data_IF_383391537467
#
_entry.id   IF_383391537467
#
_cell.length_a   1.000
_cell.length_b   1.000
_cell.length_c   1.000
_cell.angle_alpha   90.00
_cell.angle_beta   90.00
_cell.angle_gamma   90.00
#
_symmetry.space_group_name_H-M   'P 1'
#
loop_
_entity.id
_entity.type
_entity.pdbx_description
1 polymer ?
#
# COMPACT_ATOMS: atom_id res chain seq x y z
N UNK A 1 18.44 3.43 -21.06
CA UNK A 1 17.73 4.65 -20.31
C UNK A 1 17.32 5.91 -20.85
N UNK A 2 16.73 6.23 -21.47
CA UNK A 2 16.33 7.41 -21.89
C UNK A 2 17.42 8.75 -21.41
N UNK A 3 17.74 9.66 -21.90
CA UNK A 3 18.98 10.96 -20.96
C UNK A 3 17.78 11.18 -19.63
N UNK A 4 16.24 11.94 -20.84
CA UNK A 4 15.48 12.22 -19.74
C UNK A 4 15.18 11.57 -18.53
N UNK A 5 14.92 10.11 -17.99
CA UNK A 5 15.12 9.55 -17.34
C UNK A 5 15.92 9.56 -16.70
N UNK A 6 17.12 9.23 -16.56
CA UNK A 6 18.56 9.05 -16.08
C UNK A 6 18.43 10.53 -15.23
N UNK A 7 18.13 11.57 -15.95
CA UNK A 7 18.00 12.70 -15.04
C UNK A 7 16.85 12.70 -14.13
N UNK A 8 16.10 12.79 -14.28
CA UNK A 8 14.73 12.33 -13.43
C UNK A 8 15.18 11.41 -12.33
N UNK A 9 15.69 9.89 -12.24
CA UNK A 9 16.20 9.34 -11.13
C UNK A 9 17.24 10.06 -10.54
N UNK A 10 18.38 11.19 -11.26
CA UNK A 10 19.33 11.69 -10.30
C UNK A 10 18.99 12.59 -9.64
N UNK A 11 17.40 13.17 -10.27
CA UNK A 11 16.81 14.35 -8.93
C UNK A 11 16.19 13.48 -7.93
N UNK A 12 15.54 12.86 -8.86
CA UNK A 12 14.40 11.69 -7.40
C UNK A 12 15.59 11.21 -6.44
N UNK A 13 16.81 10.74 -6.54
CA UNK A 13 17.42 10.54 -5.25
C UNK A 13 18.54 11.43 -4.79
N UNK A 14 18.66 12.89 -4.97
CA UNK A 14 18.86 14.04 -4.77
C UNK A 14 17.82 14.06 -3.23
N UNK A 15 16.33 13.80 -3.36
CA UNK A 15 15.60 13.88 -2.78
C UNK A 15 15.49 13.42 -1.42
N UNK A 16 15.44 12.17 -2.19
CA UNK A 16 15.30 10.95 -0.85
C UNK A 16 16.15 10.81 -0.16
N UNK A 17 17.82 11.56 -0.22
CA UNK A 17 18.84 11.60 0.18
C UNK A 17 18.65 12.86 1.58
N UNK A 18 17.73 13.67 1.13
CA UNK A 18 17.70 15.21 1.83
C UNK A 18 16.73 14.74 2.86
N UNK A 19 16.49 15.61 4.10
CA UNK A 19 15.49 15.68 5.34
C UNK A 19 14.12 16.41 4.78
N UNK A 20 14.08 16.38 3.49
CA UNK A 20 12.78 16.09 2.86
C UNK A 20 11.67 14.66 3.12
N UNK A 21 13.06 13.76 2.37
CA UNK A 21 13.14 12.39 2.61
C UNK A 21 12.58 11.67 3.99
N UNK A 22 13.86 12.35 4.68
CA UNK A 22 13.62 11.65 5.99
C UNK A 22 12.67 12.12 6.99
N UNK A 23 11.89 13.54 6.54
CA UNK A 23 10.06 13.49 7.11
C UNK A 23 9.32 13.21 6.18
N UNK A 24 9.69 12.81 4.74
CA UNK A 24 8.71 11.87 4.34
C UNK A 24 8.26 10.39 4.88
N UNK A 25 10.02 9.82 5.57
CA UNK A 25 9.57 8.39 5.82
C UNK A 25 8.78 8.76 7.36
N UNK A 26 9.17 9.20 7.52
CA UNK A 26 8.91 9.67 9.33
C UNK A 26 7.18 9.70 8.78
N UNK A 27 6.58 10.63 8.64
CA UNK A 27 5.77 10.69 8.01
C UNK A 27 4.79 9.37 7.59
N UNK A 28 4.89 8.73 6.90
CA UNK A 28 4.82 7.47 6.78
C UNK A 28 5.00 6.44 7.69
N UNK A 29 5.89 6.47 8.29
CA UNK A 29 5.90 5.54 9.56
C UNK A 29 4.90 5.82 10.80
N UNK A 30 4.62 7.01 10.42
CA UNK A 30 3.31 7.75 11.45
C UNK A 30 1.68 7.49 10.67
N UNK A 31 1.62 7.03 9.60
CA UNK A 31 0.43 6.64 8.85
C UNK A 31 0.27 5.48 8.82
N UNK A 32 1.22 4.60 8.84
CA UNK A 32 1.52 3.00 8.86
C UNK A 32 0.82 2.74 10.21
N UNK A 33 1.27 3.00 11.57
CA UNK A 33 0.73 3.08 12.96
C UNK A 33 -0.57 3.24 13.17
N UNK A 34 -1.08 4.08 12.49
CA UNK A 34 -2.56 5.01 12.44
C UNK A 34 -3.43 4.43 11.23
N UNK A 35 -2.87 3.59 10.39
CA UNK A 35 -3.82 2.66 9.66
C UNK A 35 -4.02 1.48 10.32
N UNK A 36 -3.16 0.45 11.01
CA UNK A 36 -2.58 -0.36 11.74
C UNK A 36 -3.71 -0.03 12.57
N UNK A 37 -4.12 0.69 13.68
CA UNK A 37 -4.61 0.93 14.93
C UNK A 37 -6.17 1.23 14.21
N UNK A 38 -6.25 1.47 13.25
CA UNK A 38 -7.76 2.00 12.62
C UNK A 38 -8.42 0.73 11.90
N UNK A 39 -7.52 -0.07 11.61
CA UNK A 39 -8.01 -1.53 11.02
C UNK A 39 -8.24 -2.67 11.98
N UNK A 40 -8.00 -2.47 13.30
CA UNK A 40 -7.75 -3.71 14.37
C UNK A 40 -8.71 -4.06 14.36
N UNK A 41 -10.26 -3.90 14.40
CA UNK A 41 -11.31 -3.89 14.68
C UNK A 41 -12.52 -4.48 13.48
N UNK A 42 -11.61 -4.53 12.23
CA UNK A 42 -12.26 -5.02 11.40
C UNK A 42 -12.31 -6.55 11.08
N UNK A 43 -13.35 -6.95 10.81
CA UNK A 43 -13.37 -8.61 10.19
C UNK A 43 -12.59 -9.32 9.31
N UNK A 44 -11.25 -8.89 9.41
CA UNK A 44 -10.07 -9.36 8.03
C UNK A 44 -9.07 -9.25 8.81
N UNK A 45 -8.31 -10.21 8.70
CA UNK A 45 -6.83 -10.67 8.55
C UNK A 45 -5.81 -9.14 8.23
N UNK A 46 -5.49 -8.70 9.22
CA UNK A 46 -3.91 -7.40 8.21
C UNK A 46 -2.72 -8.37 8.56
N UNK A 47 -2.31 -8.88 7.44
CA UNK A 47 -0.95 -9.39 7.59
C UNK A 47 0.38 -8.36 8.73
N UNK A 48 0.64 -9.25 9.20
CA UNK A 48 2.18 -8.60 10.23
C UNK A 48 3.25 -7.85 9.09
N UNK A 49 3.14 -6.25 8.73
CA UNK A 49 3.79 -5.42 8.28
C UNK A 49 4.48 -4.64 8.41
N UNK A 50 5.93 -4.10 8.53
CA UNK A 50 5.94 -2.80 9.22
C UNK A 50 6.57 -1.62 8.03
N UNK A 51 5.78 -2.44 6.84
CA UNK A 51 6.23 -1.37 5.42
C UNK A 51 5.23 -0.59 4.85
N UNK A 52 5.46 0.14 3.70
CA UNK A 52 3.94 0.81 2.95
C UNK A 52 3.05 0.36 2.91
N UNK A 53 3.54 -1.61 2.56
CA UNK A 53 2.20 -1.82 1.91
C UNK A 53 1.57 -2.83 3.18
N UNK A 54 0.29 -2.24 3.07
CA UNK A 54 -0.46 -3.27 4.34
C UNK A 54 -1.68 -4.44 3.85
N UNK A 55 -1.08 -5.16 3.70
CA UNK A 55 -2.00 -6.76 3.26
C UNK A 55 -2.91 -6.91 4.12
N UNK A 56 -4.19 -6.72 3.59
CA UNK A 56 -5.36 -7.19 4.04
C UNK A 56 -6.11 -8.54 3.74
N UNK A 57 -5.78 -9.51 4.24
CA UNK A 57 -5.96 -10.88 3.88
C UNK A 57 -7.69 -11.35 4.07
N UNK A 58 -8.17 -11.29 2.49
CA UNK A 58 -9.68 -11.33 2.19
C UNK A 58 -9.83 -13.28 2.27
N UNK A 59 -9.00 -13.84 1.52
CA UNK A 59 -9.43 -15.39 1.86
C UNK A 59 -9.63 -15.75 0.46
N UNK A 60 -10.80 -15.42 -0.42
CA UNK A 60 -11.50 -15.46 -1.82
C UNK A 60 -11.27 -14.53 -2.86
N UNK A 61 -11.33 -15.22 -3.83
CA UNK A 61 -11.60 -14.39 -5.25
C UNK A 61 -12.15 -13.08 -5.17
N UNK A 62 -13.13 -13.89 -4.94
CA UNK A 62 -14.87 -13.06 -5.45
C UNK A 62 -14.75 -11.88 -4.36
N UNK A 63 -14.85 -12.76 -3.12
CA UNK A 63 -14.81 -11.52 -2.15
C UNK A 63 -13.86 -10.46 -1.57
N UNK A 64 -12.32 -10.91 -2.53
CA UNK A 64 -11.60 -9.85 -2.76
C UNK A 64 -11.86 -8.60 -3.85
N UNK A 65 -12.49 -9.17 -5.07
CA UNK A 65 -12.93 -8.56 -5.81
C UNK A 65 -14.13 -7.32 -5.65
N UNK A 66 -15.72 -7.83 -5.00
CA UNK A 66 -16.00 -7.41 -4.76
C UNK A 66 -15.89 -6.43 -3.45
N UNK A 67 -15.04 -6.37 -2.59
CA UNK A 67 -14.80 -5.38 -1.78
C UNK A 67 -13.94 -4.42 -2.39
N UNK A 68 -12.58 -4.78 -3.26
CA UNK A 68 -12.31 -3.67 -4.24
C UNK A 68 -13.10 -2.51 -5.05
N UNK A 69 -13.85 -3.65 -5.30
CA UNK A 69 -14.99 -2.60 -6.10
C UNK A 69 -15.96 -1.28 -4.80
N UNK A 70 -16.37 -2.45 -4.33
CA UNK A 70 -16.90 -1.46 -2.71
C UNK A 70 -15.85 -0.53 -2.55
N UNK A 71 -14.90 -0.55 -2.04
CA UNK A 71 -13.85 0.24 -1.88
C UNK A 71 -13.98 1.59 -2.69
N UNK A 72 -13.69 1.20 -4.22
CA UNK A 72 -13.80 2.09 -5.34
C UNK A 72 -14.68 3.14 -5.55
N UNK A 73 -15.85 2.35 -5.30
CA UNK A 73 -17.51 3.55 -5.62
C UNK A 73 -16.91 3.92 -4.43
N UNK A 74 -16.61 4.18 -3.34
CA UNK A 74 -16.36 5.11 -1.97
C UNK A 74 -15.28 5.75 -2.20
N UNK A 75 -14.51 6.14 -3.72
CA UNK A 75 -13.35 6.96 -3.85
C UNK A 75 -12.12 6.00 -3.43
N UNK A 76 -12.32 5.03 -2.96
CA UNK A 76 -10.94 4.60 -1.85
C UNK A 76 -10.15 3.34 -3.37
N UNK A 77 -9.00 4.01 -4.35
CA UNK A 77 -8.77 2.51 -5.17
C UNK A 77 -7.80 1.59 -4.36
N UNK A 78 -8.40 0.07 -4.42
CA UNK A 78 -6.93 -0.48 -4.21
C UNK A 78 -6.91 -1.81 -5.06
N UNK A 79 -6.00 -2.69 -5.17
CA UNK A 79 -5.75 -3.60 -5.81
C UNK A 79 -6.22 -5.19 -5.36
N UNK A 80 -7.03 -5.59 -5.62
CA UNK A 80 -7.10 -7.11 -5.47
C UNK A 80 -6.07 -8.01 -5.36
N UNK A 81 -5.43 -8.59 -5.38
CA UNK A 81 -4.22 -9.55 -5.57
C UNK A 81 -4.78 -11.51 -4.82
N UNK A 82 -4.77 -11.96 -6.56
CA UNK A 82 -5.28 -13.46 -6.20
C UNK A 82 -3.96 -14.01 -6.71
N UNK A 83 -4.32 -15.64 -6.54
CA UNK A 83 -3.81 -16.58 -7.62
C UNK A 83 -3.10 -16.17 -8.99
N UNK A 84 -2.09 -16.09 -9.22
CA UNK A 84 -1.00 -17.22 -8.95
C UNK A 84 -0.15 -16.17 -8.50
N UNK A 85 -0.31 -15.07 -7.59
CA UNK A 85 0.99 -13.96 -7.47
C UNK A 85 0.55 -14.06 -6.01
N UNK A 86 -0.69 -14.92 -5.13
CA UNK A 86 -0.94 -15.34 -3.73
C UNK A 86 -0.99 -16.67 -3.71
N UNK A 87 -0.63 -17.77 -2.24
CA UNK A 87 -1.41 -18.78 -2.45
C UNK A 87 -2.97 -18.74 -2.51
N UNK A 88 -3.21 -20.12 -2.79
CA UNK A 88 -4.77 -20.07 -2.85
C UNK A 88 -5.63 -20.07 -1.31
N UNK A 89 -6.63 -19.31 -1.71
CA UNK A 89 -7.48 -19.44 -0.47
C UNK A 89 -6.73 -17.87 0.72
N UNK A 90 -5.77 -16.89 0.32
CA UNK A 90 -4.89 -15.90 0.51
C UNK A 90 -5.15 -14.83 -0.14
N UNK A 91 -6.24 -14.79 -0.79
CA UNK A 91 -6.42 -13.39 -2.06
C UNK A 91 -6.87 -12.52 -0.81
N UNK A 92 -6.37 -10.76 -1.61
CA UNK A 92 -5.90 -10.05 -0.18
C UNK A 92 -6.48 -8.75 -1.04
N UNK A 93 -6.88 -7.70 -0.64
CA UNK A 93 -5.95 -6.17 -0.56
C UNK A 93 -4.75 -6.06 -0.28
N UNK A 94 -3.96 -5.09 -1.78
CA UNK A 94 -3.22 -4.69 -1.62
C UNK A 94 -3.00 -2.67 -0.97
N UNK A 95 -2.99 -2.72 0.15
CA UNK A 95 -3.23 -1.22 0.58
C UNK A 95 -1.93 -0.70 0.50
N UNK A 96 -1.88 0.15 -0.11
CA UNK A 96 -0.09 0.71 -0.21
C UNK A 96 -0.23 2.30 0.60
N UNK A 97 0.03 2.63 1.57
CA UNK A 97 0.13 4.15 1.63
C UNK A 97 1.47 4.81 1.67
N UNK A 98 1.40 6.47 1.42
CA UNK A 98 2.05 7.56 1.04
C UNK A 98 1.93 8.41 1.89
N UNK A 99 3.47 9.03 1.86
CA UNK A 99 3.01 10.06 2.44
C UNK A 99 3.16 11.65 1.67
N UNK A 100 2.36 11.75 0.69
CA UNK A 100 1.73 13.13 -0.16
C UNK A 100 1.32 13.30 0.23
N UNK A 101 1.32 14.95 0.02
CA UNK A 101 0.84 15.89 1.00
C UNK A 101 -0.76 16.18 -0.42
#
# INVERSE_FOLDING_TARGET
MPPAQAQALRASLAVIRSDEGDARREKLAALITRFRAGVQDLPFTLADSCSAIQPLIVGDNSRALQLAEKLRQQGCWVTAIRPPTVPAGTARLRLTLTARA
#
